data_IF_013932008968
#
_entry.id   IF_013932008968
#
_cell.length_a   1.000
_cell.length_b   1.000
_cell.length_c   1.000
_cell.angle_alpha   90.00
_cell.angle_beta   90.00
_cell.angle_gamma   90.00
#
_symmetry.space_group_name_H-M   'P 1'
#
loop_
_entity.id
_entity.type
_entity.pdbx_description
1 polymer ?
#
# COMPACT_ATOMS: atom_id res chain seq x y z
N UNK A 1 10.41 0.68 22.05
CA UNK A 1 9.87 1.45 21.22
C UNK A 1 9.74 1.60 19.83
N UNK A 2 8.67 1.05 19.34
CA UNK A 2 8.27 0.55 17.70
C UNK A 2 8.41 1.84 17.09
N UNK A 3 9.95 2.14 16.40
CA UNK A 3 9.47 3.49 15.41
C UNK A 3 8.38 3.57 14.55
N UNK A 4 8.08 2.48 13.81
CA UNK A 4 7.16 2.56 12.97
C UNK A 4 5.87 2.44 13.34
N UNK A 5 4.89 3.60 13.20
CA UNK A 5 3.01 3.55 13.72
C UNK A 5 2.38 3.10 12.43
N UNK A 6 3.26 1.45 12.90
CA UNK A 6 1.73 0.98 11.64
C UNK A 6 0.93 0.48 12.59
N UNK A 7 -0.85 1.39 12.51
CA UNK A 7 -1.43 1.47 13.70
C UNK A 7 -2.47 -0.36 13.03
N UNK A 8 -2.96 -0.78 14.28
CA UNK A 8 -3.85 -2.33 14.03
C UNK A 8 -5.06 -1.84 13.19
N UNK A 9 -5.88 -2.02 12.83
CA UNK A 9 -6.87 -1.78 12.36
C UNK A 9 -7.99 -1.94 13.09
N UNK A 10 -8.86 -0.33 13.67
CA UNK A 10 -10.06 -0.61 14.29
C UNK A 10 -10.44 -1.74 14.46
N UNK A 11 -11.27 -2.50 16.19
CA UNK A 11 -11.85 -3.78 16.43
C UNK A 11 -12.55 -3.92 15.34
N UNK A 12 -13.79 -2.82 14.96
CA UNK A 12 -15.13 -2.84 14.24
C UNK A 12 -14.83 -3.48 12.66
N UNK A 13 -13.69 -2.77 11.73
CA UNK A 13 -12.72 -3.15 11.21
C UNK A 13 -12.49 -4.06 10.89
N UNK A 14 -11.54 -4.64 11.75
CA UNK A 14 -11.39 -6.15 11.96
C UNK A 14 -12.23 -7.19 11.54
N UNK A 15 -13.99 -6.92 12.74
CA UNK A 15 -14.44 -7.85 12.37
C UNK A 15 -15.16 -7.29 11.08
N UNK A 16 -15.37 -6.63 10.10
CA UNK A 16 -15.60 -6.16 8.71
C UNK A 16 -15.27 -7.29 7.84
N UNK A 17 -13.75 -7.33 8.22
CA UNK A 17 -12.64 -7.91 7.24
C UNK A 17 -12.87 -9.52 7.51
N UNK A 18 -13.07 -9.57 8.75
CA UNK A 18 -13.65 -11.36 9.20
C UNK A 18 -14.66 -11.92 8.45
N UNK A 19 -15.60 -10.66 8.82
CA UNK A 19 -17.08 -11.45 8.11
C UNK A 19 -17.26 -11.36 6.89
N UNK A 20 -16.15 -10.04 5.94
CA UNK A 20 -16.49 -10.39 4.21
C UNK A 20 -15.26 -11.37 3.75
N UNK A 21 -13.92 -12.06 4.81
CA UNK A 21 -13.47 -13.00 4.47
C UNK A 21 -14.04 -14.29 3.80
N UNK A 22 -15.24 -14.29 4.24
CA UNK A 22 -16.00 -15.70 5.06
C UNK A 22 -14.94 -17.04 4.55
N UNK A 23 -14.11 -17.21 6.20
CA UNK A 23 -13.28 -18.00 6.65
C UNK A 23 -14.05 -19.21 6.82
N UNK A 24 -13.37 -20.68 6.32
CA UNK A 24 -13.92 -21.50 6.19
C UNK A 24 -13.19 -22.78 7.07
N UNK A 25 -13.17 -23.74 8.21
CA UNK A 25 -11.87 -24.47 8.39
C UNK A 25 -11.65 -25.11 6.89
N UNK A 26 -9.75 -25.13 7.36
CA UNK A 26 -9.45 -26.35 6.44
C UNK A 26 -8.81 -25.62 4.80
N UNK A 27 -9.64 -23.98 4.58
CA UNK A 27 -9.50 -23.06 3.59
C UNK A 27 -7.24 -22.62 3.99
N UNK A 28 -7.02 -22.27 3.04
CA UNK A 28 -5.67 -22.10 2.63
C UNK A 28 -5.99 -20.69 2.12
N UNK A 29 -5.13 -19.48 3.32
CA UNK A 29 -5.24 -18.04 3.26
C UNK A 29 -3.90 -17.71 3.04
N UNK A 30 -3.96 -16.42 2.04
CA UNK A 30 -2.82 -15.66 1.83
C UNK A 30 -3.00 -13.96 2.37
N UNK A 31 -2.48 -13.37 3.34
CA UNK A 31 -2.21 -11.97 4.02
C UNK A 31 -1.22 -11.42 3.02
N UNK A 32 -1.51 -10.32 2.50
CA UNK A 32 -0.71 -9.68 2.06
C UNK A 32 -0.75 -8.18 3.19
N UNK A 33 0.43 -8.02 3.46
CA UNK A 33 1.31 -7.14 4.81
C UNK A 33 0.55 -7.54 6.43
N UNK A 34 1.56 -7.79 7.10
CA UNK A 34 1.36 -8.72 8.53
C UNK A 34 0.61 -7.69 9.25
N UNK A 35 1.02 -6.41 9.44
CA UNK A 35 0.73 -5.35 10.81
C UNK A 35 0.75 -5.96 11.63
N UNK A 36 2.11 -7.05 12.37
CA UNK A 36 2.05 -7.48 13.25
C UNK A 36 1.66 -8.13 14.15
N UNK A 37 0.89 -8.90 13.05
CA UNK A 37 0.18 -10.53 13.17
C UNK A 37 -1.37 -10.64 14.40
N UNK A 38 -1.39 -9.97 14.48
CA UNK A 38 -2.77 -10.19 14.80
C UNK A 38 -3.92 -10.83 14.65
N UNK A 39 -4.47 -10.44 12.83
CA UNK A 39 -5.39 -10.91 12.33
C UNK A 39 -5.06 -12.25 11.88
N UNK A 40 -3.31 -12.25 11.26
CA UNK A 40 -3.21 -13.62 11.07
C UNK A 40 -3.32 -14.33 11.98
N UNK A 41 -3.03 -14.31 13.67
CA UNK A 41 -3.50 -14.81 14.27
C UNK A 41 -4.85 -15.80 14.61
N UNK A 42 -5.37 -14.57 14.54
CA UNK A 42 -7.31 -14.59 14.11
C UNK A 42 -7.44 -15.83 13.12
N UNK A 43 -6.89 -15.62 11.93
CA UNK A 43 -7.19 -16.78 10.97
C UNK A 43 -6.71 -18.14 10.94
N UNK A 44 -5.60 -18.14 11.55
CA UNK A 44 -4.81 -19.29 11.65
C UNK A 44 -5.45 -20.13 12.72
N UNK A 45 -6.61 -19.70 13.76
CA UNK A 45 -7.42 -20.53 14.76
C UNK A 45 -8.75 -20.72 13.80
N UNK A 46 -9.22 -19.82 12.33
CA UNK A 46 -10.60 -19.89 11.80
C UNK A 46 -10.40 -20.71 10.70
N UNK A 47 -9.03 -21.18 10.26
CA UNK A 47 -8.96 -22.29 9.02
C UNK A 47 -8.29 -23.81 10.21
N UNK A 48 -8.23 -23.68 11.46
CA UNK A 48 -7.99 -25.08 11.84
C UNK A 48 -6.26 -25.51 11.43
N UNK A 49 -7.00 -26.93 11.89
CA UNK A 49 -5.86 -28.09 11.72
C UNK A 49 -5.44 -28.00 10.24
N UNK A 50 -6.64 -28.04 9.33
CA UNK A 50 -6.27 -28.44 8.21
C UNK A 50 -6.21 -27.67 7.02
N UNK A 51 -6.39 -26.34 7.05
CA UNK A 51 -5.98 -25.20 6.74
C UNK A 51 -4.72 -24.38 7.02
N UNK A 52 -4.27 -23.69 6.32
CA UNK A 52 -3.36 -22.76 6.33
C UNK A 52 -3.07 -21.22 6.55
N UNK A 53 -2.16 -20.44 6.79
CA UNK A 53 -2.43 -18.96 6.35
C UNK A 53 -0.58 -18.93 6.42
N UNK A 54 -0.72 -18.03 5.22
CA UNK A 54 0.62 -17.44 4.63
C UNK A 54 0.65 -16.08 4.54
N UNK A 55 2.06 -15.68 5.15
CA UNK A 55 1.96 -13.58 5.14
C UNK A 55 2.72 -13.44 4.02
N UNK A 56 2.64 -12.49 3.50
CA UNK A 56 3.82 -11.59 2.67
C UNK A 56 3.99 -10.42 3.59
N UNK A 57 5.31 -9.80 4.15
CA UNK A 57 5.71 -8.79 4.63
C UNK A 57 7.06 -8.61 4.26
N UNK A 58 7.20 -7.94 3.10
CA UNK A 58 8.00 -6.92 2.49
C UNK A 58 9.15 -6.44 4.19
N UNK A 59 8.33 -5.42 4.81
CA UNK A 59 9.25 -4.67 6.12
C UNK A 59 9.84 -6.02 6.69
N UNK A 60 11.41 -5.97 6.97
CA UNK A 60 11.86 -6.81 7.70
C UNK A 60 12.15 -6.70 8.82
N UNK A 61 12.02 -5.67 9.60
CA UNK A 61 11.61 -4.98 10.87
C UNK A 61 10.30 -5.55 11.46
N UNK A 62 8.81 -5.30 10.39
CA UNK A 62 8.00 -5.46 10.72
C UNK A 62 7.43 -7.71 10.33
N UNK A 63 8.14 -7.73 9.90
CA UNK A 63 8.11 -9.24 9.54
C UNK A 63 8.87 -10.35 11.00
N UNK A 64 10.33 -9.47 11.25
CA UNK A 64 10.51 -10.41 12.70
C UNK A 64 9.96 -10.05 13.80
N UNK A 65 9.50 -9.06 13.72
CA UNK A 65 8.30 -8.95 15.02
C UNK A 65 6.88 -9.59 14.53
N UNK A 66 6.64 -9.61 13.28
CA UNK A 66 5.46 -10.63 13.15
C UNK A 66 5.43 -12.04 13.79
N UNK A 67 6.57 -12.40 13.85
CA UNK A 67 7.11 -13.80 13.72
C UNK A 67 7.11 -14.39 15.48
N UNK A 68 7.97 -13.24 15.88
CA UNK A 68 8.04 -13.42 17.49
C UNK A 68 6.92 -13.51 18.04
N UNK A 69 6.08 -12.89 17.25
CA UNK A 69 4.54 -12.88 18.14
C UNK A 69 4.23 -14.13 17.77
N UNK A 70 3.69 -14.74 16.60
CA UNK A 70 2.99 -15.66 16.16
C UNK A 70 3.45 -17.06 16.97
N UNK A 71 4.91 -17.19 16.94
CA UNK A 71 5.36 -18.57 17.28
C UNK A 71 4.93 -18.97 18.77
N UNK A 72 4.18 -17.44 19.52
CA UNK A 72 3.44 -17.89 20.42
C UNK A 72 2.22 -18.23 20.57
N UNK A 73 1.74 -17.49 19.31
CA UNK A 73 -0.04 -17.63 19.08
C UNK A 73 -0.43 -18.79 18.43
N UNK A 74 0.11 -18.97 17.00
CA UNK A 74 0.05 -20.15 16.32
C UNK A 74 -0.41 -21.67 17.02
N UNK A 75 -1.48 -22.12 16.12
CA UNK A 75 -2.11 -23.69 16.97
C UNK A 75 -2.05 -24.61 15.61
N UNK A 76 -2.23 -23.78 14.40
CA UNK A 76 -2.17 -24.64 13.35
C UNK A 76 -0.51 -25.51 12.91
N UNK A 77 0.23 -24.71 13.25
CA UNK A 77 1.65 -24.86 13.53
C UNK A 77 2.11 -25.04 11.84
N UNK A 78 1.12 -23.94 11.13
CA UNK A 78 1.63 -24.19 9.55
C UNK A 78 1.42 -22.61 9.17
N UNK A 79 1.62 -21.74 10.18
CA UNK A 79 1.52 -20.27 9.73
C UNK A 79 3.59 -19.69 9.31
N UNK A 80 3.04 -19.01 7.77
CA UNK A 80 4.18 -18.54 7.13
C UNK A 80 4.34 -17.87 6.53
N UNK A 81 5.74 -16.81 6.75
CA UNK A 81 5.75 -15.73 6.56
C UNK A 81 7.19 -15.73 5.43
N UNK A 82 6.87 -15.17 4.65
CA UNK A 82 7.95 -14.66 2.92
C UNK A 82 7.88 -13.21 3.18
N UNK A 83 8.93 -12.62 2.85
CA UNK A 83 9.29 -11.47 2.31
C UNK A 83 8.74 -11.00 1.45
N UNK A 84 8.54 -11.37 0.14
CA UNK A 84 7.99 -11.55 -1.56
C UNK A 84 7.87 -12.68 -1.73
N UNK A 85 6.39 -12.75 -3.11
CA UNK A 85 6.02 -13.93 -3.43
C UNK A 85 7.41 -14.11 -4.17
N UNK A 86 8.63 -13.80 -5.12
CA UNK A 86 9.56 -14.33 -5.54
C UNK A 86 10.18 -15.28 -4.29
N UNK A 87 10.20 -14.81 -2.96
CA UNK A 87 10.96 -15.92 -2.30
C UNK A 87 10.55 -17.18 -2.20
N UNK A 88 9.66 -17.49 -2.89
CA UNK A 88 9.11 -19.29 -3.11
C UNK A 88 8.30 -19.31 -3.96
N UNK A 89 8.85 -19.81 -4.99
CA UNK A 89 8.34 -20.54 -6.44
C UNK A 89 7.43 -21.66 -6.21
N UNK A 90 7.36 -22.51 -4.80
CA UNK A 90 6.21 -23.22 -4.56
C UNK A 90 5.17 -22.81 -3.61
N UNK A 91 4.88 -20.96 -3.70
CA UNK A 91 3.96 -20.74 -2.72
C UNK A 91 2.38 -20.60 -2.96
N UNK A 92 2.27 -21.81 -3.67
CA UNK A 92 0.21 -22.24 -4.01
C UNK A 92 -0.32 -21.99 -4.42
N UNK A 93 -1.78 -22.19 -3.94
CA UNK A 93 -2.99 -21.27 -4.19
C UNK A 93 -3.72 -21.44 -3.24
N UNK A 94 -4.44 -20.11 -3.26
CA UNK A 94 -5.10 -20.16 -2.20
C UNK A 94 -6.70 -19.08 -2.46
N UNK A 95 -7.44 -19.77 -1.29
CA UNK A 95 -8.93 -19.82 -1.51
C UNK A 95 -9.48 -18.39 -1.08
N UNK A 96 -8.94 -17.71 -0.17
CA UNK A 96 -8.89 -16.86 0.04
C UNK A 96 -7.22 -15.68 0.16
N UNK A 97 -7.61 -14.02 -0.19
CA UNK A 97 -6.29 -13.26 -0.34
C UNK A 97 -6.83 -12.07 0.33
N UNK A 98 -6.20 -11.96 1.22
CA UNK A 98 -6.33 -10.36 2.14
C UNK A 98 -5.28 -9.54 2.27
N UNK A 99 -5.78 -7.95 1.50
CA UNK A 99 -4.69 -6.99 1.38
C UNK A 99 -5.25 -6.01 2.39
N UNK A 100 -4.22 -5.68 3.52
CA UNK A 100 -4.36 -5.05 4.29
C UNK A 100 -3.96 -3.60 4.28
N UNK A 101 -3.69 -2.78 3.44
CA UNK A 101 -3.65 -1.79 2.97
C UNK A 101 -3.94 -1.11 1.84
N UNK A 102 -4.23 -0.31 1.75
CA UNK A 102 -4.72 0.30 0.25
C UNK A 102 -3.87 -0.22 -1.25
N UNK A 103 -4.62 -0.29 -2.56
CA UNK A 103 -3.81 -0.65 -3.24
C UNK A 103 -4.47 -0.02 -4.60
N UNK A 104 -4.04 -0.11 -5.43
CA UNK A 104 -5.21 0.56 -6.73
C UNK A 104 -5.75 -0.67 -7.55
N UNK A 105 -5.03 -1.56 -7.80
CA UNK A 105 -5.03 -2.96 -8.62
C UNK A 105 -4.47 -4.12 -7.34
N UNK A 106 -4.86 -5.62 -7.87
CA UNK A 106 -4.46 -6.81 -7.45
C UNK A 106 -3.07 -6.31 -7.10
N UNK A 107 -2.30 -6.97 -6.47
CA UNK A 107 -0.69 -6.72 -6.77
C UNK A 107 -0.15 -7.38 -7.61
N UNK A 108 0.55 -7.41 -8.59
CA UNK A 108 1.37 -7.94 -9.58
C UNK A 108 1.40 -10.09 -8.95
N UNK A 109 1.33 -10.61 -9.84
CA UNK A 109 1.50 -12.39 -9.07
C UNK A 109 0.64 -12.47 -8.79
N UNK A 110 -0.11 -11.72 -7.90
CA UNK A 110 -1.46 -11.92 -6.98
C UNK A 110 -2.45 -12.76 -7.39
N UNK A 111 -2.93 -12.21 -9.03
CA UNK A 111 -4.39 -12.85 -9.47
C UNK A 111 -3.81 -14.63 -10.18
N UNK A 112 -2.63 -14.64 -10.26
CA UNK A 112 -2.43 -16.35 -10.38
C UNK A 112 -2.58 -17.13 -9.08
N UNK A 113 -2.49 -16.42 -8.26
CA UNK A 113 -2.37 -17.44 -6.72
C UNK A 113 -4.04 -17.64 -6.31
N UNK A 114 -4.99 -17.10 -7.02
CA UNK A 114 -6.42 -17.48 -6.22
C UNK A 114 -6.97 -18.10 -7.23
N UNK A 115 -7.32 -19.13 -6.83
CA UNK A 115 -8.08 -20.84 -7.12
C UNK A 115 -9.51 -19.89 -7.61
N UNK A 116 -10.15 -21.11 -8.72
CA UNK A 116 -11.37 -20.26 -9.32
C UNK A 116 -12.21 -20.81 -8.16
N UNK A 117 -13.36 -19.76 -8.13
CA UNK A 117 -14.22 -19.28 -6.93
C UNK A 117 -13.46 -18.86 -5.70
N UNK A 118 -12.36 -18.77 -5.37
CA UNK A 118 -11.21 -17.81 -4.65
C UNK A 118 -11.69 -16.17 -5.01
N UNK A 119 -11.38 -15.67 -3.75
CA UNK A 119 -11.16 -14.05 -4.23
C UNK A 119 -9.83 -13.29 -3.69
N UNK A 120 -10.16 -12.25 -3.63
CA UNK A 120 -9.13 -10.88 -3.02
C UNK A 120 -9.98 -9.87 -2.20
N UNK A 121 -9.91 -10.27 -0.87
CA UNK A 121 -10.72 -8.93 -0.33
C UNK A 121 -9.47 -7.78 0.38
N UNK A 122 -9.50 -6.95 -0.32
CA UNK A 122 -9.08 -5.43 0.54
C UNK A 122 -9.49 -4.14 0.04
N UNK A 123 -8.88 -2.75 0.32
CA UNK A 123 -8.97 -1.54 0.22
C UNK A 123 -8.69 -1.13 -1.37
N UNK A 124 -9.22 -1.10 -1.73
CA UNK A 124 -9.37 -0.55 -3.44
C UNK A 124 -9.02 0.92 -3.31
N UNK A 125 -8.30 1.81 -4.22
CA UNK A 125 -8.14 2.92 -4.83
C UNK A 125 -7.55 4.02 -4.39
N UNK A 126 -7.58 5.16 -4.71
CA UNK A 126 -6.37 6.26 -3.71
C UNK A 126 -6.82 6.48 -2.82
N UNK A 127 -5.80 7.39 -2.19
CA UNK A 127 -5.67 8.29 -0.53
C UNK A 127 -6.72 8.65 -0.22
N UNK A 128 -7.88 8.99 -1.53
CA UNK A 128 -9.14 9.71 -1.08
C UNK A 128 -10.36 9.13 -0.76
N UNK A 129 -10.32 8.04 -1.99
CA UNK A 129 -11.74 7.34 -2.40
C UNK A 129 -10.83 5.93 -2.32
N UNK A 130 -11.19 5.42 -1.51
CA UNK A 130 -10.91 3.99 -1.16
C UNK A 130 -12.02 3.08 -0.97
N UNK A 131 -12.81 1.54 -1.55
CA UNK A 131 -13.63 1.24 -1.40
C UNK A 131 -12.80 -0.43 -0.85
N UNK A 132 -13.54 -0.88 -0.05
CA UNK A 132 -13.55 -2.31 0.40
C UNK A 132 -14.14 -3.20 -1.27
N UNK A 133 -12.84 -3.67 -1.60
CA UNK A 133 -13.84 -4.86 -2.42
C UNK A 133 -13.26 -5.98 -2.47
N UNK A 134 -14.54 -7.09 -2.71
CA UNK A 134 -14.20 -8.63 -2.76
C UNK A 134 -14.24 -8.76 -4.54
N UNK A 135 -13.36 -9.09 -4.75
CA UNK A 135 -12.80 -9.50 -6.54
C UNK A 135 -12.75 -10.99 -6.36
N UNK A 136 -14.04 -11.64 -6.95
CA UNK A 136 -14.02 -13.22 -7.09
C UNK A 136 -13.77 -13.28 -8.33
N UNK A 137 -12.46 -14.55 -8.27
CA UNK A 137 -12.85 -14.96 -9.45
C UNK A 137 -13.42 -16.34 -10.12
N UNK A 138 -13.74 -16.07 -11.11
CA UNK A 138 -14.68 -17.45 -12.47
C UNK A 138 -14.62 -17.56 -13.30
N UNK A 139 -13.11 -17.90 -13.67
CA UNK A 139 -12.18 -18.59 -14.55
C UNK A 139 -11.26 -17.79 -15.24
N UNK A 140 -11.51 -17.21 -16.29
CA UNK A 140 -10.93 -16.04 -16.39
C UNK A 140 -11.17 -14.39 -16.16
N UNK A 141 -12.56 -14.53 -15.60
CA UNK A 141 -13.79 -13.37 -15.23
C UNK A 141 -13.02 -13.28 -13.96
N UNK A 142 -13.33 -11.72 -13.16
CA UNK A 142 -13.01 -10.95 -12.16
C UNK A 142 -14.44 -10.74 -11.78
N UNK A 143 -15.22 -10.76 -11.07
CA UNK A 143 -16.56 -10.51 -10.14
C UNK A 143 -16.02 -9.38 -9.38
N UNK A 144 -16.50 -8.04 -8.88
CA UNK A 144 -16.51 -6.95 -8.08
C UNK A 144 -17.44 -7.13 -7.20
N UNK A 145 -17.52 -7.16 -6.01
CA UNK A 145 -18.51 -6.80 -5.09
C UNK A 145 -17.74 -5.50 -4.42
N UNK A 146 -18.38 -4.00 -4.38
CA UNK A 146 -18.59 -3.23 -3.79
C UNK A 146 -19.20 -3.22 -2.16
N UNK A 147 -18.16 -3.20 -0.91
CA UNK A 147 -18.60 -3.25 0.38
C UNK A 147 -19.05 -1.75 1.32
N UNK A 148 -18.32 -0.88 0.64
CA UNK A 148 -18.21 0.69 1.05
C UNK A 148 -17.45 1.14 1.36
N UNK A 149 -17.58 2.66 1.50
CA UNK A 149 -16.48 3.55 1.79
C UNK A 149 -15.31 2.66 2.67
N UNK A 150 -13.61 2.97 2.96
CA UNK A 150 -13.17 2.54 3.75
C UNK A 150 -11.48 4.02 3.45
N UNK A 151 -10.89 4.01 4.58
CA UNK A 151 -9.90 4.44 4.78
C UNK A 151 -8.64 3.64 5.37
N UNK A 152 -7.42 2.99 4.78
CA UNK A 152 -6.48 2.60 5.12
C UNK A 152 -5.47 3.51 4.38
N UNK A 153 -3.80 3.01 4.83
CA UNK A 153 -2.59 3.44 4.91
C UNK A 153 -2.71 2.33 3.40
N UNK A 154 -1.38 3.21 2.66
CA UNK A 154 -1.01 2.39 1.41
C UNK A 154 -0.01 0.86 2.08
N UNK A 155 -0.31 0.06 1.29
CA UNK A 155 0.37 -1.22 0.83
C UNK A 155 1.84 -1.11 0.30
N UNK A 156 2.70 -1.41 1.70
CA UNK A 156 4.16 -1.54 1.01
C UNK A 156 4.21 -2.99 0.38
N UNK A 157 4.55 -2.84 -1.07
CA UNK A 157 4.26 -3.94 -1.63
C UNK A 157 5.83 -4.66 -2.18
N UNK A 158 6.88 -4.14 -1.98
CA UNK A 158 8.49 -4.58 -1.80
C UNK A 158 9.35 -3.64 -1.16
N UNK A 159 10.25 -4.31 -0.71
CA UNK A 159 11.22 -3.18 -0.06
C UNK A 159 12.42 -3.16 -0.95
N UNK A 160 12.71 -4.01 -2.01
CA UNK A 160 13.85 -3.94 -3.13
C UNK A 160 13.16 -2.80 -3.95
N UNK A 161 12.00 -2.38 -4.19
CA UNK A 161 12.11 -0.56 -4.57
C UNK A 161 11.99 -0.07 -4.21
N UNK A 162 11.87 0.74 -2.96
CA UNK A 162 11.98 1.94 -2.35
C UNK A 162 13.72 1.95 -2.37
N UNK A 163 14.16 1.99 -3.92
CA UNK A 163 15.02 3.38 -4.13
C UNK A 163 14.59 4.65 -3.98
N UNK A 164 15.20 5.46 -2.93
CA UNK A 164 14.62 6.86 -3.15
C UNK A 164 14.22 7.62 -4.40
N UNK A 165 14.25 6.97 -5.63
CA UNK A 165 14.02 7.72 -6.75
C UNK A 165 13.57 6.57 -7.55
N UNK A 166 12.42 5.41 -7.35
CA UNK A 166 12.15 4.86 -8.13
C UNK A 166 10.80 5.47 -8.67
N UNK A 167 11.01 5.50 -10.49
CA UNK A 167 10.23 6.20 -10.67
C UNK A 167 9.05 6.17 -10.85
N UNK A 168 8.55 4.50 -10.64
CA UNK A 168 6.88 3.97 -10.64
C UNK A 168 6.73 4.58 -9.12
N UNK A 169 6.95 4.11 -8.08
CA UNK A 169 7.05 4.71 -7.08
C UNK A 169 6.83 6.37 -6.65
N UNK A 170 7.16 6.63 -7.02
CA UNK A 170 7.66 8.13 -7.10
C UNK A 170 6.16 8.65 -8.42
N UNK A 171 5.56 8.31 -9.03
CA UNK A 171 5.00 8.66 -9.72
C UNK A 171 3.70 8.06 -9.04
N UNK A 172 3.24 7.33 -7.89
CA UNK A 172 2.46 7.03 -7.91
C UNK A 172 1.95 7.63 -6.50
N UNK A 173 3.48 8.29 -5.54
CA UNK A 173 3.30 9.10 -5.24
C UNK A 173 2.65 10.16 -4.92
N UNK A 174 3.27 10.99 -6.39
CA UNK A 174 2.88 12.58 -6.75
C UNK A 174 1.43 11.82 -7.33
N UNK A 175 0.81 10.87 -8.10
CA UNK A 175 -0.71 10.96 -7.81
C UNK A 175 -1.39 10.67 -7.18
N UNK A 176 -1.48 9.95 -5.65
CA UNK A 176 -1.22 10.22 -4.27
C UNK A 176 -2.20 11.81 -3.83
N UNK A 177 -0.77 12.21 -4.09
CA UNK A 177 -0.69 13.75 -3.20
C UNK A 177 -1.66 14.74 -4.51
N UNK A 178 -1.73 14.59 -5.89
CA UNK A 178 -2.58 15.46 -6.41
C UNK A 178 -3.85 15.02 -6.42
N UNK A 179 -4.38 13.86 -5.98
CA UNK A 179 -5.99 13.06 -5.93
C UNK A 179 -6.47 13.93 -4.25
N UNK A 180 -5.38 13.44 -3.46
CA UNK A 180 -5.66 14.62 -2.23
C UNK A 180 -5.71 16.41 -2.10
N UNK A 181 -4.92 16.41 -3.01
CA UNK A 181 -5.32 17.98 -3.19
C UNK A 181 -6.22 18.47 -4.19
N UNK A 182 -6.98 17.79 -5.45
CA UNK A 182 -7.94 17.92 -5.76
C UNK A 182 -9.29 18.06 -5.47
N UNK A 183 -9.05 16.78 -3.91
CA UNK A 183 -9.98 16.65 -2.93
C UNK A 183 -10.79 17.76 -2.36
N UNK A 184 -9.17 18.71 -1.97
CA UNK A 184 -9.43 19.91 -0.76
C UNK A 184 -9.38 21.10 -1.49
N UNK A 185 -8.77 21.46 -2.53
CA UNK A 185 -8.33 22.87 -2.93
C UNK A 185 -8.51 22.28 -4.37
N UNK A 186 -9.73 23.98 -5.22
CA UNK A 186 -9.38 23.61 -6.54
C UNK A 186 -8.43 24.09 -7.24
N UNK A 187 -7.64 23.17 -8.24
CA UNK A 187 -6.51 23.32 -8.44
C UNK A 187 -6.12 23.63 -10.17
N UNK A 188 -6.11 25.01 -10.49
CA UNK A 188 -5.94 25.43 -12.05
C UNK A 188 -6.05 24.08 -13.06
N UNK A 189 -6.65 23.82 -13.58
CA UNK A 189 -6.87 22.51 -14.58
C UNK A 189 -5.14 22.45 -15.44
N UNK A 190 -4.66 23.54 -15.67
CA UNK A 190 -3.17 23.67 -16.22
C UNK A 190 -2.34 22.86 -15.55
N UNK A 191 -2.53 23.23 -14.19
CA UNK A 191 -1.34 22.73 -13.29
C UNK A 191 -1.57 20.79 -13.29
N UNK A 192 -3.13 20.93 -13.10
CA UNK A 192 -2.92 19.34 -12.58
C UNK A 192 -3.02 18.61 -14.27
N UNK A 193 -2.72 18.95 -15.23
CA UNK A 193 -2.67 18.63 -16.29
C UNK A 193 -1.24 17.90 -16.70
N UNK A 194 -0.21 18.96 -16.03
CA UNK A 194 1.09 18.99 -16.21
C UNK A 194 1.52 18.28 -15.08
N UNK A 195 1.14 17.83 -14.12
CA UNK A 195 1.27 16.94 -13.15
C UNK A 195 0.61 15.34 -13.29
N UNK A 196 -0.30 15.31 -14.28
CA UNK A 196 -0.27 14.60 -14.70
C UNK A 196 0.78 13.92 -16.11
N UNK A 197 1.03 14.63 -16.65
CA UNK A 197 2.01 14.44 -17.47
C UNK A 197 3.40 14.27 -16.96
N UNK A 198 3.52 14.43 -15.94
CA UNK A 198 4.73 14.55 -15.27
C UNK A 198 4.85 12.68 -14.60
N UNK A 199 3.92 12.20 -14.06
CA UNK A 199 3.10 10.98 -13.71
C UNK A 199 3.58 10.36 -14.74
N UNK A 200 3.17 10.50 -16.04
CA UNK A 200 3.10 9.80 -16.91
C UNK A 200 4.53 9.96 -18.02
N UNK A 201 5.13 10.40 -17.31
CA UNK A 201 6.53 10.60 -18.03
C UNK A 201 7.51 9.92 -16.89
N UNK A 202 7.19 9.79 -15.42
CA UNK A 202 7.58 8.88 -14.55
C UNK A 202 7.65 7.48 -15.23
N UNK A 203 6.32 6.94 -15.40
CA UNK A 203 5.83 5.30 -15.67
C UNK A 203 6.33 4.99 -17.19
N UNK A 204 6.97 5.98 -17.97
CA UNK A 204 7.57 5.51 -19.35
C UNK A 204 9.14 5.52 -19.41
N UNK A 205 9.10 5.50 -17.89
CA UNK A 205 10.86 5.74 -17.66
C UNK A 205 11.26 4.33 -17.58
N UNK A 206 12.34 3.85 -18.23
CA UNK A 206 13.04 2.29 -18.45
C UNK A 206 13.05 1.55 -17.59
N UNK A 207 12.62 0.42 -16.97
CA UNK A 207 13.26 -0.06 -16.23
C UNK A 207 14.57 -0.58 -15.83
N UNK A 208 15.20 -0.33 -14.43
CA UNK A 208 16.43 -0.85 -14.18
C UNK A 208 17.35 0.08 -14.20
N UNK A 209 16.43 1.98 -13.91
CA UNK A 209 17.53 3.03 -13.75
C UNK A 209 18.36 2.65 -12.47
N UNK A 210 19.66 3.31 -12.46
CA UNK A 210 20.82 3.04 -11.28
C UNK A 210 19.91 3.15 -9.88
N UNK A 211 20.22 2.38 -8.78
CA UNK A 211 19.43 2.34 -7.60
C UNK A 211 20.14 3.75 -7.04
N UNK A 212 19.37 4.54 -6.62
CA UNK A 212 19.92 5.55 -5.42
C UNK A 212 19.51 5.06 -4.15
N UNK A 213 20.68 5.18 -3.16
CA UNK A 213 20.51 4.83 -1.54
C UNK A 213 21.57 5.68 -1.44
N UNK A 214 21.16 5.76 0.37
CA UNK A 214 22.15 6.45 1.14
C UNK A 214 23.65 7.32 1.12
N UNK A 215 24.28 5.73 0.22
CA UNK A 215 25.73 5.83 -0.18
C UNK A 215 26.21 6.57 -1.18
N UNK A 216 24.81 7.14 -2.08
CA UNK A 216 25.06 7.58 -3.50
C UNK A 216 25.41 8.80 -3.00
N UNK A 217 26.66 9.32 -3.66
CA UNK A 217 27.37 10.59 -4.19
C UNK A 217 26.13 11.39 -4.77
N UNK A 218 26.55 12.82 -4.34
CA UNK A 218 25.73 14.03 -5.30
C UNK A 218 25.60 14.29 -6.05
N UNK A 219 26.71 13.28 -7.15
CA UNK A 219 27.18 13.52 -8.39
C UNK A 219 26.10 12.44 -9.63
N UNK A 220 26.20 11.24 -8.36
CA UNK A 220 25.31 10.42 -9.05
C UNK A 220 23.79 10.64 -8.94
N UNK A 221 23.11 11.18 -7.56
CA UNK A 221 21.72 11.66 -7.48
C UNK A 221 21.45 12.90 -9.17
N UNK A 222 22.50 13.86 -8.86
CA UNK A 222 22.15 15.03 -9.79
C UNK A 222 22.03 14.52 -11.54
N UNK A 223 23.10 13.15 -11.59
CA UNK A 223 23.22 12.83 -13.19
C UNK A 223 21.78 11.67 -13.45
N UNK A 224 21.08 11.48 -12.40
CA UNK A 224 20.01 10.16 -12.51
C UNK A 224 18.53 11.06 -13.53
N UNK A 225 17.96 10.08 -14.16
CA UNK A 225 17.37 10.51 -15.10
C UNK A 225 15.94 11.17 -14.49
N UNK A 226 15.16 10.52 -13.09
CA UNK A 226 14.58 10.86 -12.51
C UNK A 226 14.64 12.30 -12.45
N UNK A 227 15.57 12.71 -11.42
CA UNK A 227 16.15 14.03 -11.25
C UNK A 227 16.36 14.77 -12.53
N UNK A 228 16.63 14.28 -13.25
CA UNK A 228 16.49 15.42 -14.43
C UNK A 228 15.28 15.90 -14.74
N UNK A 229 14.37 15.49 -14.86
CA UNK A 229 12.97 15.49 -15.29
C UNK A 229 12.42 16.75 -14.50
N UNK A 230 12.68 16.19 -12.99
CA UNK A 230 12.34 16.83 -11.97
C UNK A 230 12.39 18.61 -12.18
N UNK A 231 13.87 18.43 -12.45
CA UNK A 231 14.52 19.70 -12.42
C UNK A 231 14.36 20.28 -13.94
N UNK A 232 13.93 19.68 -14.82
CA UNK A 232 13.39 20.25 -15.95
C UNK A 232 12.20 20.96 -16.03
N UNK A 233 11.31 20.68 -15.15
CA UNK A 233 9.81 20.91 -14.80
C UNK A 233 10.32 21.73 -12.93
N UNK A 234 10.73 22.43 -12.55
CA UNK A 234 10.84 22.88 -11.37
C UNK A 234 10.31 24.52 -11.48
N UNK A 235 10.28 25.06 -12.39
CA UNK A 235 10.17 26.44 -12.61
C UNK A 235 8.68 26.59 -12.30
N UNK A 236 7.93 25.65 -12.57
CA UNK A 236 6.52 25.22 -12.25
C UNK A 236 5.96 24.54 -11.32
N UNK A 237 6.84 23.45 -11.04
CA UNK A 237 6.21 22.44 -10.04
C UNK A 237 6.72 23.33 -7.71
N UNK A 238 7.84 24.07 -8.60
CA UNK A 238 8.38 24.80 -7.27
C UNK A 238 7.75 25.34 -6.28
N UNK A 239 6.65 26.60 -6.90
CA UNK A 239 5.64 26.59 -6.13
C UNK A 239 4.57 25.88 -5.28
N UNK A 240 4.31 24.62 -6.23
CA UNK A 240 3.41 23.41 -5.92
C UNK A 240 4.76 22.76 -4.82
N UNK A 241 5.49 22.71 -4.44
CA UNK A 241 6.40 21.35 -3.88
C UNK A 241 6.39 21.98 -2.48
N UNK A 242 6.07 22.75 -1.86
CA UNK A 242 5.35 22.87 -0.37
C UNK A 242 4.03 21.84 -0.05
N UNK A 243 3.01 22.65 -1.08
CA UNK A 243 1.84 21.29 -0.51
C UNK A 243 2.18 19.77 -0.99
N UNK A 244 2.89 19.44 -1.91
CA UNK A 244 3.60 18.27 -1.90
C UNK A 244 4.06 17.46 -1.37
N UNK A 245 5.00 18.27 -0.90
CA UNK A 245 6.44 17.33 0.37
C UNK A 245 5.55 17.47 1.51
N UNK A 246 4.88 18.27 1.74
CA UNK A 246 3.56 18.03 3.17
C UNK A 246 2.79 17.01 3.17
N UNK A 247 2.63 16.58 2.15
CA UNK A 247 1.30 14.94 1.84
C UNK A 247 2.56 14.52 2.11
N UNK A 248 3.70 13.90 0.97
CA UNK A 248 4.79 13.47 1.35
C UNK A 248 5.16 13.13 1.96
N UNK A 249 5.41 13.93 3.27
CA UNK A 249 6.21 13.94 4.63
C UNK A 249 5.30 13.53 5.53
N UNK A 250 4.27 13.57 4.77
CA UNK A 250 2.56 12.96 6.05
C UNK A 250 2.66 11.69 6.07
N UNK A 251 3.11 10.77 4.98
CA UNK A 251 3.30 9.13 4.41
C UNK A 251 4.25 8.77 4.59
N UNK A 252 5.46 9.20 4.68
CA UNK A 252 6.62 8.92 4.97
C UNK A 252 7.10 8.74 6.31
N UNK A 253 6.53 9.93 7.62
CA UNK A 253 6.63 9.84 8.61
C UNK A 253 5.58 9.62 9.88
N UNK A 254 4.45 9.65 9.39
CA UNK A 254 3.59 9.37 10.09
C UNK A 254 1.79 9.45 9.64
N UNK A 255 1.72 8.01 9.19
CA UNK A 255 0.13 7.45 8.61
C UNK A 255 -0.68 7.62 9.66
N UNK A 256 -0.43 8.18 10.77
CA UNK A 256 -1.32 8.14 11.68
C UNK A 256 -2.31 9.62 12.32
N UNK A 257 -1.89 10.64 11.27
CA UNK A 257 -1.75 12.03 11.80
C UNK A 257 -2.87 12.61 11.31
N UNK A 258 -3.71 12.04 9.73
CA UNK A 258 -5.18 12.44 9.71
C UNK A 258 -6.20 13.06 9.92
N UNK A 259 -5.71 13.58 11.50
CA UNK A 259 -6.73 14.06 12.47
C UNK A 259 -6.02 15.78 12.78
N UNK A 260 -4.57 15.66 11.97
CA UNK A 260 -4.16 17.25 12.53
C UNK A 260 -4.03 18.23 11.30
N UNK A 261 -4.15 17.70 10.23
CA UNK A 261 -4.51 18.37 8.46
C UNK A 261 -5.40 19.25 8.70
N UNK A 262 -7.01 18.43 9.51
CA UNK A 262 -8.28 19.62 9.57
C UNK A 262 -8.24 20.73 10.65
N UNK A 263 -7.43 20.54 11.32
CA UNK A 263 -7.30 21.99 12.42
C UNK A 263 -6.29 22.82 11.81
N UNK A 264 -5.68 21.98 10.93
CA UNK A 264 -4.44 23.23 10.62
C UNK A 264 -5.34 24.33 9.38
N UNK A 265 -6.08 23.50 8.29
CA UNK A 265 -6.85 24.27 7.69
C UNK A 265 -8.32 25.27 8.24
N UNK A 266 -8.55 24.72 9.54
CA UNK A 266 -9.79 25.60 9.81
C UNK A 266 -9.63 27.27 10.61
N UNK A 267 -8.16 27.35 10.77
CA UNK A 267 -7.96 28.49 11.33
C UNK A 267 -7.15 30.01 10.43
N UNK A 268 -7.26 29.59 8.97
CA UNK A 268 -6.74 30.64 8.48
C UNK A 268 -7.98 31.31 7.54
N UNK A 269 -8.57 32.11 8.49
CA UNK A 269 -10.31 33.23 8.63
C UNK A 269 -9.20 34.48 8.21
N UNK A 270 -7.76 34.68 8.12
CA UNK A 270 -7.13 35.83 7.59
C UNK A 270 -6.14 35.96 6.37
N UNK A 271 -6.91 35.47 5.59
CA UNK A 271 -6.66 36.07 4.10
C UNK A 271 -8.01 36.83 3.24
N UNK A 272 -8.33 38.14 4.15
CA UNK A 272 -9.28 39.37 3.14
C UNK A 272 -7.57 39.85 2.51
N UNK A 273 -8.37 40.77 1.14
CA UNK A 273 -7.21 41.69 0.58
C UNK A 273 -7.34 43.21 0.98
#
# INVERSE_FOLDING_TARGET
EYGSTRTISAPHMIGTLLHHLEVCEGQDILIIGSKGGYLSAILDRMVGEYGSVTLIEPNQEVRRYTEERIEDHSKSGIMRIIGSLEEDEEIGSFERILVTGSVREIPEGVEHLVIDGGFVLGPFGGPVHQRLLKKERQGEIWFDTDLGGVVFGPMEVDETQSGILDPESLASHIEDALELVEGLVEIEEVASTRIRNLILSLREMPAGLPSIDEDSTEEEILEHPVVDLIMSEIDWLGPLWPIFSEFLSIDIANPGSSGEVVEFLGDHEDFVP
#
